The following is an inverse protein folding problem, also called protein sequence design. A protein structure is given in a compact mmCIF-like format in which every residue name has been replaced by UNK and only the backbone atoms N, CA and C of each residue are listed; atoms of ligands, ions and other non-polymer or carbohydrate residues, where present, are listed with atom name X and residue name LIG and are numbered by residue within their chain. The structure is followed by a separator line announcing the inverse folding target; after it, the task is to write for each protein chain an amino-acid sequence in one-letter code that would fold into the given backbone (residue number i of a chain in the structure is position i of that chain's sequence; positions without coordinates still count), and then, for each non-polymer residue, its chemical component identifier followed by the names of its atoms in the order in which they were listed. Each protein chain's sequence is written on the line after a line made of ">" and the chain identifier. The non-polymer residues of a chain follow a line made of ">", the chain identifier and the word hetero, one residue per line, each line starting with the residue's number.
data_IF_427653525806
#
_entry.id   IF_427653525806
#
_cell.length_a   1.000
_cell.length_b   1.000
_cell.length_c   1.000
_cell.angle_alpha   90.00
_cell.angle_beta   90.00
_cell.angle_gamma   90.00
#
_symmetry.space_group_name_H-M   'P 1'
#
loop_
_entity.id
_entity.type
_entity.pdbx_description
1 polymer ?
#
# COMPACT_ATOMS: atom_id res chain seq x y z
N UNK A 1 19.46 6.73 -24.63
CA UNK A 1 18.26 6.25 -23.92
C UNK A 1 17.46 5.91 -22.70
N UNK A 2 16.30 6.35 -22.50
CA UNK A 2 16.42 7.70 -21.73
C UNK A 2 15.83 7.31 -20.20
N UNK A 3 16.53 6.68 -19.51
CA UNK A 3 16.30 6.20 -17.91
C UNK A 3 15.41 7.46 -16.88
N UNK A 4 14.12 7.04 -17.24
CA UNK A 4 13.38 8.00 -15.66
C UNK A 4 14.02 7.74 -14.19
N UNK A 5 14.04 8.05 -13.26
CA UNK A 5 13.94 7.98 -12.14
C UNK A 5 12.99 9.04 -11.32
N UNK A 6 12.01 8.22 -11.22
CA UNK A 6 10.76 8.77 -10.91
C UNK A 6 10.91 8.30 -9.02
N UNK A 7 11.53 9.14 -8.20
CA UNK A 7 11.88 8.47 -6.87
C UNK A 7 10.39 9.04 -6.29
N UNK A 8 9.61 8.11 -5.94
CA UNK A 8 8.05 8.69 -5.25
C UNK A 8 8.89 7.99 -3.78
N UNK A 9 8.31 8.72 -2.72
CA UNK A 9 8.50 8.70 -1.20
C UNK A 9 6.94 8.74 -0.83
N UNK A 10 7.02 7.00 0.08
CA UNK A 10 5.82 7.16 0.98
C UNK A 10 5.90 7.35 2.32
N UNK A 11 5.65 8.35 2.86
CA UNK A 11 6.02 8.43 4.34
C UNK A 11 4.27 7.91 5.00
N UNK A 12 4.71 7.16 6.01
CA UNK A 12 3.43 7.00 7.25
C UNK A 12 3.87 7.15 8.79
N UNK A 13 2.91 8.60 9.18
CA UNK A 13 3.09 8.10 10.45
C UNK A 13 2.25 7.42 11.72
N UNK A 14 3.09 5.75 12.26
CA UNK A 14 2.41 5.05 12.68
C UNK A 14 2.28 5.74 14.30
N UNK A 15 1.36 4.55 14.65
CA UNK A 15 0.10 5.18 15.87
C UNK A 15 1.33 4.72 17.16
N UNK A 16 2.21 3.96 17.19
CA UNK A 16 2.76 3.61 18.54
C UNK A 16 4.42 3.62 18.24
N UNK A 17 4.94 4.32 17.08
CA UNK A 17 5.99 4.77 17.02
C UNK A 17 5.94 6.24 16.09
N UNK A 18 7.12 6.75 16.81
CA UNK A 18 7.61 8.19 16.04
C UNK A 18 8.59 7.18 14.74
N UNK A 19 8.31 6.31 14.15
CA UNK A 19 9.07 5.59 12.94
C UNK A 19 8.17 6.21 11.61
N UNK A 20 8.82 7.32 10.80
CA UNK A 20 8.58 7.54 9.65
C UNK A 20 9.38 6.38 8.68
N UNK A 21 8.35 5.68 7.91
CA UNK A 21 8.45 4.98 6.93
C UNK A 21 9.25 5.30 5.77
N UNK A 22 10.22 5.42 4.95
CA UNK A 22 10.01 5.76 3.68
C UNK A 22 10.24 4.50 2.88
N UNK A 23 9.27 4.28 1.83
CA UNK A 23 9.83 3.62 0.58
C UNK A 23 10.11 4.51 -0.34
N UNK A 24 11.68 4.26 -1.28
CA UNK A 24 12.27 4.98 -2.46
C UNK A 24 11.75 3.53 -3.67
N UNK A 25 11.03 4.16 -4.41
CA UNK A 25 11.36 3.30 -5.96
C UNK A 25 11.93 4.37 -7.06
N UNK A 26 12.39 3.83 -7.74
CA UNK A 26 12.98 4.13 -9.26
C UNK A 26 12.37 4.06 -10.53
N UNK A 27 11.73 4.41 -10.99
CA UNK A 27 11.04 4.15 -12.43
C UNK A 27 11.43 4.27 -13.72
N UNK A 28 11.54 3.40 -14.71
CA UNK A 28 12.53 3.80 -15.71
C UNK A 28 11.10 3.07 -16.67
N UNK A 29 10.62 4.17 -17.27
CA UNK A 29 9.81 4.15 -18.90
C UNK A 29 8.03 3.25 -18.04
N UNK A 30 7.68 4.18 -16.96
CA UNK A 30 6.93 2.57 -16.50
C UNK A 30 5.45 3.02 -17.86
N UNK A 31 4.82 1.46 -17.34
CA UNK A 31 3.99 1.13 -18.33
C UNK A 31 2.95 0.16 -17.46
N UNK A 32 1.66 0.73 -17.85
CA UNK A 32 0.98 0.27 -16.54
C UNK A 32 0.76 0.75 -15.23
N UNK A 33 -0.24 -0.50 -14.58
CA UNK A 33 -0.20 -0.34 -13.13
C UNK A 33 1.29 -1.07 -12.39
N UNK A 34 1.61 0.29 -11.19
CA UNK A 34 2.55 -0.43 -10.59
C UNK A 34 2.01 -0.70 -8.82
N UNK A 35 2.47 -1.87 -8.57
CA UNK A 35 2.15 -2.18 -7.21
C UNK A 35 3.50 -2.03 -6.39
N UNK A 36 2.68 -1.11 -5.14
CA UNK A 36 3.57 -0.79 -4.24
C UNK A 36 3.13 -1.17 -2.86
N UNK A 37 4.12 -2.47 -2.22
CA UNK A 37 4.29 -3.03 -1.12
C UNK A 37 3.96 -2.04 0.09
N UNK A 38 2.72 -1.98 1.03
CA UNK A 38 2.98 -1.14 1.74
C UNK A 38 3.19 -2.06 3.28
N UNK A 39 4.48 -2.25 3.40
CA UNK A 39 4.73 -3.78 4.67
C UNK A 39 5.99 -2.95 5.47
N UNK A 40 5.62 -3.68 7.12
CA UNK A 40 6.62 -3.21 7.58
C UNK A 40 7.74 -4.39 7.52
N UNK A 41 9.09 -4.45 8.61
CA UNK A 41 10.14 -5.05 8.58
C UNK A 41 9.92 -6.96 8.26
N UNK A 42 8.49 -6.62 8.78
CA UNK A 42 8.09 -7.96 9.94
C UNK A 42 7.18 -8.82 8.66
N UNK A 43 7.06 -7.88 6.93
CA UNK A 43 6.20 -8.46 6.08
C UNK A 43 4.18 -8.01 6.70
N UNK A 44 4.21 -7.42 7.34
CA UNK A 44 3.29 -6.57 7.83
C UNK A 44 2.23 -5.72 7.44
N UNK A 45 1.04 -5.42 6.67
CA UNK A 45 0.58 -4.41 6.28
C UNK A 45 1.02 -3.04 7.59
N UNK A 46 1.29 -1.95 6.55
CA UNK A 46 1.37 -0.48 7.84
C UNK A 46 0.02 -0.24 8.27
N UNK A 47 0.07 0.15 9.33
CA UNK A 47 -0.74 0.99 10.26
C UNK A 47 -0.62 2.14 10.85
N UNK A 48 -1.36 3.13 9.29
CA UNK A 48 -1.01 4.70 9.54
C UNK A 48 -2.31 5.50 9.58
N UNK A 49 -2.40 6.96 10.17
CA UNK A 49 -3.55 7.43 9.52
C UNK A 49 -2.92 8.62 8.38
N UNK A 50 -1.70 8.74 7.76
CA UNK A 50 -2.13 9.29 6.90
C UNK A 50 -0.65 8.39 5.74
N UNK A 51 -1.00 8.22 4.41
CA UNK A 51 -0.34 8.25 3.31
C UNK A 51 0.66 9.47 2.48
N UNK A 52 1.96 9.64 2.54
CA UNK A 52 2.07 11.12 1.57
C UNK A 52 2.98 9.86 0.47
N UNK A 53 2.59 10.05 -0.46
CA UNK A 53 3.17 10.06 -1.92
C UNK A 53 3.95 11.48 -2.41
N UNK A 54 5.84 11.33 -3.04
CA UNK A 54 6.13 12.57 -3.14
C UNK A 54 7.10 12.09 -4.23
N UNK A 55 6.43 12.77 -5.28
CA UNK A 55 7.29 12.67 -6.45
C UNK A 55 8.69 13.62 -6.57
N UNK A 56 9.75 12.99 -6.44
CA UNK A 56 11.10 13.52 -6.27
C UNK A 56 11.68 14.09 -7.34
N UNK A 57 11.30 13.67 -8.75
CA UNK A 57 11.94 13.86 -9.66
C UNK A 57 10.93 12.78 -10.56
N UNK A 58 11.31 14.09 -12.01
CA UNK A 58 10.71 13.62 -13.22
C UNK A 58 11.47 13.45 -14.48
N UNK A 59 10.63 12.46 -15.74
CA UNK A 59 11.73 12.48 -16.68
C UNK A 59 11.93 13.71 -17.48
N UNK A 60 13.04 13.81 -18.04
CA UNK A 60 14.05 15.08 -18.17
C UNK A 60 13.85 16.04 -17.62
N UNK A 61 13.84 16.18 -16.23
CA UNK A 61 13.64 17.38 -15.34
C UNK A 61 12.24 17.94 -15.70
N UNK A 62 11.14 17.10 -15.91
CA UNK A 62 9.74 17.54 -16.16
C UNK A 62 9.20 18.48 -15.24
N UNK A 63 8.96 19.69 -14.89
CA UNK A 63 8.47 20.75 -13.88
C UNK A 63 6.74 19.72 -13.51
N UNK A 64 6.54 19.29 -14.22
CA UNK A 64 4.99 18.72 -13.42
C UNK A 64 4.83 17.23 -13.70
N UNK A 65 4.35 16.76 -12.81
CA UNK A 65 4.09 14.87 -12.86
C UNK A 65 2.63 14.69 -13.04
N UNK A 66 1.98 13.85 -14.28
CA UNK A 66 0.60 13.63 -14.37
C UNK A 66 0.27 12.46 -13.70
N UNK A 67 -0.07 12.15 -12.05
CA UNK A 67 -0.73 11.29 -11.96
C UNK A 67 -2.20 11.35 -12.25
N UNK A 68 -1.95 10.34 -12.97
CA UNK A 68 -3.42 9.29 -13.97
C UNK A 68 -4.80 8.55 -12.53
N UNK A 69 -4.03 8.34 -12.17
CA UNK A 69 -5.04 7.64 -10.69
C UNK A 69 -4.23 6.27 -9.49
N UNK A 70 -4.74 6.25 -8.35
CA UNK A 70 -4.13 6.05 -7.61
C UNK A 70 -5.25 5.25 -6.83
N UNK A 71 -4.48 3.95 -6.66
CA UNK A 71 -5.54 2.74 -5.85
C UNK A 71 -5.11 2.28 -4.45
N UNK A 72 -5.15 2.81 -3.30
CA UNK A 72 -4.87 2.36 -2.12
C UNK A 72 -5.67 0.82 -1.77
N UNK A 73 -4.72 0.28 -1.32
CA UNK A 73 -5.28 -1.14 -1.01
C UNK A 73 -5.13 -1.22 0.56
N UNK A 74 -6.58 -1.87 1.31
CA UNK A 74 -6.44 -2.40 2.91
C UNK A 74 -6.31 -4.02 2.82
N UNK A 75 -5.66 -4.61 3.52
CA UNK A 75 -6.29 -6.54 3.76
C UNK A 75 -7.83 -5.97 4.04
N UNK A 76 -8.56 -7.24 3.69
CA UNK A 76 -9.60 -7.31 4.07
C UNK A 76 -9.73 -8.23 5.55
N UNK A 77 -10.15 -7.70 6.61
CA UNK A 77 -11.04 -9.00 7.91
C UNK A 77 -11.79 -9.79 7.09
N UNK A 78 -11.01 -10.51 6.51
CA UNK A 78 -11.65 -12.05 6.44
C UNK A 78 -12.00 -12.27 8.79
N UNK A 79 -12.87 -12.04 8.90
CA UNK A 79 -13.75 -11.90 9.68
C UNK A 79 -13.70 -13.68 10.31
N UNK A 80 -12.65 -14.22 11.20
CA UNK A 80 -12.50 -15.03 11.91
C UNK A 80 -13.22 -14.89 12.83
N UNK A 81 -14.41 -16.08 13.68
CA UNK A 81 -15.09 -16.32 14.40
C UNK A 81 -13.70 -16.40 15.49
N UNK A 82 -13.79 -15.47 16.22
CA UNK A 82 -12.68 -15.51 17.38
C UNK A 82 -11.66 -15.80 16.75
N UNK A 83 -10.20 -15.99 17.51
CA UNK A 83 -8.95 -16.77 16.77
C UNK A 83 -8.81 -17.86 15.57
N UNK A 84 -9.82 -18.30 15.31
CA UNK A 84 -9.81 -19.65 14.50
C UNK A 84 -9.78 -19.52 13.10
N UNK A 85 -9.12 -20.30 12.03
CA UNK A 85 -8.79 -19.60 10.48
C UNK A 85 -10.06 -20.04 9.79
N UNK A 86 -10.34 -19.26 8.98
CA UNK A 86 -11.37 -18.95 8.05
C UNK A 86 -12.44 -20.57 7.56
N UNK A 87 -13.19 -20.12 8.55
CA UNK A 87 -14.31 -21.36 7.96
C UNK A 87 -15.04 -21.52 6.79
N UNK A 88 -14.87 -22.37 5.85
CA UNK A 88 -15.20 -22.32 4.66
C UNK A 88 -16.85 -23.25 4.54
N UNK A 89 -17.14 -24.25 4.80
CA UNK A 89 -18.28 -24.24 4.89
C UNK A 89 -19.51 -24.01 5.08
N UNK A 90 -20.62 -24.02 3.77
CA UNK A 90 -21.53 -23.37 4.48
C UNK A 90 -22.44 -23.49 5.55
N UNK A 91 -22.63 -24.62 6.54
CA UNK A 91 -23.01 -25.24 7.37
C UNK A 91 -22.09 -24.61 8.88
N UNK A 92 -21.27 -23.98 8.65
CA UNK A 92 -20.33 -23.47 9.79
C UNK A 92 -20.79 -21.54 9.47
N UNK A 93 -20.70 -21.07 8.28
CA UNK A 93 -21.07 -19.65 7.77
C UNK A 93 -22.30 -18.89 7.99
N UNK A 94 -23.54 -20.55 7.68
CA UNK A 94 -24.58 -19.68 8.54
C UNK A 94 -25.16 -19.18 9.74
N UNK A 95 -23.94 -19.75 10.96
CA UNK A 95 -24.16 -19.02 12.09
C UNK A 95 -23.24 -17.55 12.33
N UNK A 96 -22.47 -17.46 11.01
CA UNK A 96 -21.46 -16.53 11.34
C UNK A 96 -21.43 -15.17 12.04
N UNK A 97 -22.65 -14.54 11.60
CA UNK A 97 -23.30 -13.33 12.26
C UNK A 97 -24.51 -13.32 12.44
N UNK A 98 -25.44 -12.57 13.36
CA UNK A 98 -26.86 -12.42 13.50
C UNK A 98 -26.88 -11.13 13.23
N UNK A 99 -27.59 -10.25 11.95
CA UNK A 99 -27.69 -9.79 11.23
C UNK A 99 -29.37 -9.09 11.86
#
# INVERSE_FOLDING_TARGET
>A
MKCMHVYTGIHTNSISTNHSYCHQLELVEPSGWIHVPLTDSHKKPIRTFMIQIAVLANHQNGRDTHMRQIKVYTPVEESSIGKFPRCTTIDFMMYRSIR
#
